data_IF_422125187687
#
_entry.id   IF_422125187687
#
_cell.length_a   1.000
_cell.length_b   1.000
_cell.length_c   1.000
_cell.angle_alpha   90.00
_cell.angle_beta   90.00
_cell.angle_gamma   90.00
#
_symmetry.space_group_name_H-M   'P 1'
#
loop_
_entity.id
_entity.type
_entity.pdbx_description
1 polymer ?
#
# COMPACT_ATOMS: atom_id res chain seq x y z
N UNK A 1 22.89 -0.39 -13.69
CA UNK A 1 21.80 -0.99 -13.66
C UNK A 1 21.20 -0.92 -15.35
N UNK A 2 20.27 -2.28 -15.15
CA UNK A 2 20.39 -2.44 -16.98
C UNK A 2 19.12 -1.28 -17.82
N UNK A 3 19.43 -0.98 -18.42
CA UNK A 3 18.09 -0.18 -19.48
C UNK A 3 16.84 -0.98 -18.98
N UNK A 4 16.58 -2.04 -19.13
CA UNK A 4 15.26 -3.00 -19.13
C UNK A 4 14.67 -2.60 -18.08
N UNK A 5 15.69 -2.33 -16.68
CA UNK A 5 15.45 -2.12 -15.30
C UNK A 5 15.08 -1.14 -14.88
N UNK A 6 15.56 0.12 -15.73
CA UNK A 6 14.99 1.24 -15.50
C UNK A 6 13.58 1.71 -16.00
N UNK A 7 13.49 0.83 -17.01
CA UNK A 7 12.58 1.07 -17.54
C UNK A 7 10.81 0.54 -17.06
N UNK A 8 11.43 -0.65 -15.88
CA UNK A 8 10.17 -1.10 -15.66
C UNK A 8 10.28 -0.66 -14.12
N UNK A 9 10.85 0.09 -13.54
CA UNK A 9 10.83 0.54 -12.81
C UNK A 9 9.93 1.96 -12.54
N UNK A 10 10.58 2.64 -13.76
CA UNK A 10 9.92 3.91 -14.32
C UNK A 10 8.09 3.62 -14.73
N UNK A 11 7.85 2.66 -15.36
CA UNK A 11 6.86 2.66 -15.76
C UNK A 11 5.83 2.03 -14.38
N UNK A 12 6.49 1.14 -13.48
CA UNK A 12 5.68 0.85 -12.05
C UNK A 12 5.41 1.82 -11.43
N UNK A 13 6.45 3.00 -11.27
CA UNK A 13 6.18 4.19 -10.54
C UNK A 13 5.56 5.40 -11.14
N UNK A 14 5.52 5.58 -12.67
CA UNK A 14 4.45 6.25 -13.64
C UNK A 14 2.84 5.61 -13.29
N UNK A 15 2.84 4.30 -13.01
CA UNK A 15 1.37 3.99 -13.06
C UNK A 15 0.50 4.13 -11.49
N UNK A 16 1.89 4.02 -10.52
CA UNK A 16 1.31 4.22 -9.14
C UNK A 16 1.19 5.50 -8.74
N UNK A 17 1.81 6.55 -9.45
CA UNK A 17 1.22 8.01 -9.63
C UNK A 17 -0.15 8.46 -10.14
N UNK A 18 0.13 7.84 -11.00
CA UNK A 18 -1.01 8.25 -12.47
C UNK A 18 -2.43 7.54 -11.59
N UNK A 19 -2.12 6.45 -10.70
CA UNK A 19 -3.76 5.79 -9.83
C UNK A 19 -4.20 7.08 -9.16
N UNK A 20 -2.55 7.53 -8.13
CA UNK A 20 -2.78 8.02 -6.99
C UNK A 20 -3.15 9.03 -7.68
N UNK A 21 -3.25 10.29 -8.46
CA UNK A 21 -3.61 11.01 -9.17
C UNK A 21 -5.06 10.64 -9.23
N UNK A 22 -5.48 10.10 -9.62
CA UNK A 22 -6.96 9.35 -9.87
C UNK A 22 -7.61 9.04 -8.77
N UNK A 23 -6.96 8.47 -7.78
CA UNK A 23 -7.77 8.53 -6.26
C UNK A 23 -7.82 9.60 -5.70
N UNK A 24 -6.86 10.38 -5.56
CA UNK A 24 -6.26 11.36 -4.95
C UNK A 24 -7.97 12.27 -4.01
N UNK A 25 -9.00 12.72 -5.49
CA UNK A 25 -9.86 13.14 -4.72
C UNK A 25 -10.72 12.59 -3.64
N UNK A 26 -10.81 11.12 -3.42
CA UNK A 26 -11.18 10.18 -2.37
C UNK A 26 -10.58 9.80 -1.26
N UNK A 27 -9.32 10.89 -1.15
CA UNK A 27 -8.90 11.03 0.17
C UNK A 27 -9.60 11.67 1.40
N UNK A 28 -9.72 11.11 2.22
CA UNK A 28 -10.11 11.43 3.65
C UNK A 28 -10.17 12.71 3.91
N UNK A 29 -10.72 13.70 4.74
CA UNK A 29 -10.29 15.01 5.38
C UNK A 29 -9.31 14.49 6.80
N UNK A 30 -8.22 14.66 6.61
CA UNK A 30 -7.32 14.55 7.59
C UNK A 30 -7.58 15.12 9.14
N UNK A 31 -8.68 16.21 9.74
CA UNK A 31 -8.99 17.08 10.34
C UNK A 31 -9.02 16.16 11.98
N UNK A 32 -9.89 14.67 11.62
CA UNK A 32 -10.03 13.17 12.58
C UNK A 32 -9.22 12.52 12.26
N UNK A 33 -8.53 12.18 11.70
CA UNK A 33 -7.90 10.63 11.51
C UNK A 33 -5.92 11.17 12.00
N UNK A 34 -5.60 12.41 11.90
CA UNK A 34 -4.37 12.39 11.85
C UNK A 34 -4.29 11.16 12.79
N UNK A 35 -4.33 11.12 14.11
CA UNK A 35 -3.91 9.97 15.02
C UNK A 35 -4.18 8.94 14.25
N UNK A 36 -5.27 8.25 13.29
CA UNK A 36 -4.89 7.05 12.89
C UNK A 36 -4.11 6.95 11.49
N UNK A 37 -3.35 7.74 11.21
CA UNK A 37 -2.75 8.01 9.86
C UNK A 37 -1.07 7.67 10.18
N UNK A 38 -0.86 8.62 11.63
CA UNK A 38 0.70 8.29 12.30
C UNK A 38 0.30 7.03 12.75
N UNK A 39 -0.45 6.28 13.37
CA UNK A 39 -0.67 4.56 13.42
C UNK A 39 -0.14 3.99 12.88
N UNK A 40 -0.99 3.84 11.71
CA UNK A 40 -0.66 3.43 10.60
C UNK A 40 0.38 3.66 9.96
N UNK A 41 1.24 4.55 9.85
CA UNK A 41 2.63 4.39 9.22
C UNK A 41 3.27 4.20 9.79
N UNK A 42 3.48 4.07 10.91
CA UNK A 42 4.10 3.20 11.99
C UNK A 42 3.92 1.98 11.83
N UNK A 43 3.24 1.49 12.03
CA UNK A 43 3.32 -0.20 11.87
C UNK A 43 3.37 -0.64 10.98
N UNK A 44 2.81 0.04 9.78
CA UNK A 44 3.21 -0.03 8.29
C UNK A 44 4.80 0.28 8.13
N UNK A 45 5.27 1.20 8.45
CA UNK A 45 7.36 1.31 9.00
C UNK A 45 7.61 -0.10 9.79
N UNK A 46 6.74 -0.66 10.59
CA UNK A 46 7.69 -1.39 11.64
C UNK A 46 7.82 -2.73 10.25
N UNK A 47 6.45 -2.94 9.84
CA UNK A 47 6.13 -4.45 9.06
C UNK A 47 7.08 -4.33 8.04
N UNK A 48 7.96 -3.41 7.17
CA UNK A 48 9.63 -3.70 6.66
C UNK A 48 10.19 -3.86 7.24
N UNK A 49 10.52 -3.66 8.33
CA UNK A 49 11.79 -4.20 9.10
C UNK A 49 11.69 -5.86 9.74
N UNK A 50 10.77 -6.43 9.17
CA UNK A 50 10.35 -7.65 9.23
C UNK A 50 9.97 -8.52 8.25
N UNK A 51 11.17 -9.08 7.99
CA UNK A 51 11.25 -9.85 6.75
C UNK A 51 11.29 -11.11 6.35
N UNK A 52 9.88 -11.61 5.76
CA UNK A 52 9.75 -12.99 5.47
C UNK A 52 10.89 -13.59 4.66
N UNK A 53 11.95 -14.45 4.39
CA UNK A 53 12.37 -15.01 3.88
C UNK A 53 11.47 -16.53 2.99
N UNK A 54 11.33 -16.17 1.75
CA UNK A 54 11.08 -17.39 0.81
C UNK A 54 11.62 -18.55 0.78
N UNK A 55 11.37 -20.01 0.83
CA UNK A 55 12.20 -21.19 1.01
C UNK A 55 12.57 -21.26 -0.45
N UNK A 56 12.18 -20.50 -2.29
CA UNK A 56 12.82 -20.36 -3.07
C UNK A 56 13.36 -19.04 -3.50
N UNK A 57 13.66 -18.58 -2.75
CA UNK A 57 14.32 -17.07 -2.54
C UNK A 57 13.46 -16.23 -2.49
N UNK A 58 14.12 -14.95 -2.21
CA UNK A 58 13.30 -13.79 -2.11
C UNK A 58 12.55 -13.26 -0.73
N UNK A 59 12.38 -12.12 -0.46
CA UNK A 59 11.44 -11.86 1.08
C UNK A 59 10.54 -11.34 0.49
N UNK A 60 8.91 -11.55 1.36
CA UNK A 60 7.84 -10.53 1.56
C UNK A 60 8.09 -10.00 2.94
N UNK A 61 6.98 -8.64 3.02
CA UNK A 61 6.60 -7.54 3.89
C UNK A 61 5.50 -8.45 4.45
N UNK A 62 5.34 -8.07 5.58
CA UNK A 62 4.01 -8.51 6.45
C UNK A 62 3.09 -7.59 7.01
N UNK A 63 3.24 -5.81 5.55
CA UNK A 63 2.62 -5.39 5.79
C UNK A 63 1.31 -5.21 4.58
N UNK A 64 1.13 -6.18 4.24
CA UNK A 64 -0.63 -6.16 3.65
C UNK A 64 -1.65 -6.33 4.56
N UNK A 65 -1.74 -7.27 5.88
CA UNK A 65 -3.00 -6.79 6.63
C UNK A 65 -3.44 -5.34 7.24
N UNK A 66 -1.88 -4.83 7.02
CA UNK A 66 -2.11 -3.13 7.09
C UNK A 66 -2.88 -2.57 6.34
N UNK A 67 -2.31 -2.72 5.12
CA UNK A 67 -2.90 -2.20 3.90
C UNK A 67 -4.25 -2.76 3.42
N UNK A 68 -4.58 -3.47 3.92
CA UNK A 68 -6.50 -4.07 4.10
C UNK A 68 -7.00 -3.76 4.92
N UNK A 69 -6.37 -3.28 6.19
CA UNK A 69 -7.16 -2.52 7.17
C UNK A 69 -7.38 -1.06 6.83
N UNK A 70 -6.63 -0.26 6.12
CA UNK A 70 -6.65 0.91 5.98
C UNK A 70 -7.35 1.10 4.65
N UNK A 71 -7.37 -0.12 3.83
CA UNK A 71 -8.20 0.12 2.48
C UNK A 71 -10.00 0.22 3.15
N UNK A 72 -10.37 -0.95 3.73
CA UNK A 72 -11.87 -1.15 4.33
C UNK A 72 -11.96 0.31 5.48
N UNK A 73 -10.93 0.60 6.11
CA UNK A 73 -11.53 1.66 7.26
C UNK A 73 -11.47 3.66 6.04
N UNK A 74 -10.07 3.38 5.60
CA UNK A 74 -10.09 4.75 4.89
C UNK A 74 -10.16 4.77 3.65
N UNK A 75 -10.37 3.76 2.45
CA UNK A 75 -10.69 3.45 1.16
C UNK A 75 -8.47 3.78 0.40
N UNK A 76 -9.13 3.30 -0.69
CA UNK A 76 -7.39 3.00 -1.76
C UNK A 76 -6.82 4.41 -1.46
N UNK A 77 -6.77 5.54 -1.74
CA UNK A 77 -6.21 6.50 -1.72
C UNK A 77 -5.26 6.79 -0.55
N UNK A 78 -5.76 6.80 0.92
CA UNK A 78 -5.11 6.95 2.12
C UNK A 78 -4.07 5.22 1.94
N UNK A 79 -4.69 4.55 1.90
CA UNK A 79 -3.73 2.89 1.33
C UNK A 79 -3.00 3.39 0.79
N UNK A 80 -2.79 4.16 -0.67
CA UNK A 80 -1.68 4.23 -1.48
C UNK A 80 -0.46 4.69 -0.44
N UNK A 81 -1.06 5.94 -0.12
CA UNK A 81 0.00 6.60 1.03
C UNK A 81 0.36 6.72 1.96
N UNK A 82 -0.01 5.60 3.17
CA UNK A 82 0.35 5.19 4.30
C UNK A 82 1.24 3.83 3.27
N UNK A 83 1.29 2.88 2.49
CA UNK A 83 1.97 1.61 2.46
C UNK A 83 2.98 2.43 1.97
N UNK A 84 3.41 3.81 0.16
CA UNK A 84 3.93 4.04 -0.31
C UNK A 84 4.97 4.53 1.31
N UNK A 85 4.76 5.48 1.77
CA UNK A 85 5.62 6.06 2.79
C UNK A 85 6.17 4.88 4.35
N UNK A 86 6.01 4.08 4.24
CA UNK A 86 5.29 2.80 5.12
C UNK A 86 7.03 2.37 4.77
N UNK A 87 6.99 2.02 3.25
CA UNK A 87 8.17 1.40 2.56
C UNK A 87 9.09 2.18 2.30
N UNK A 88 8.72 3.49 1.72
CA UNK A 88 10.17 4.57 1.68
C UNK A 88 10.70 4.60 3.28
N UNK A 89 9.91 4.93 4.15
CA UNK A 89 10.62 5.13 5.45
C UNK A 89 11.42 3.99 6.11
N UNK A 90 10.81 2.90 6.36
CA UNK A 90 11.47 1.40 6.35
C UNK A 90 12.53 0.99 5.60
N UNK A 91 12.29 1.01 4.27
CA UNK A 91 13.63 0.40 3.55
C UNK A 91 14.64 1.20 3.65
N UNK A 92 14.48 2.61 3.32
CA UNK A 92 15.65 4.19 3.54
C UNK A 92 16.41 3.43 4.94
N UNK A 93 15.65 3.50 6.17
CA UNK A 93 16.31 2.80 7.28
C UNK A 93 17.19 1.76 7.16
N UNK A 94 16.68 0.66 6.87
CA UNK A 94 16.96 -0.13 6.42
C UNK A 94 18.76 0.26 5.02
N UNK A 95 19.69 0.62 5.97
CA UNK A 95 20.48 0.91 5.23
C UNK A 95 21.57 0.01 3.81
N UNK A 96 20.86 -1.05 3.74
CA UNK A 96 21.39 -2.35 3.02
C UNK A 96 20.67 -2.20 1.60
N UNK A 97 19.75 -1.66 1.28
CA UNK A 97 18.69 -1.48 0.37
C UNK A 97 19.09 -0.65 -0.55
N UNK A 98 19.57 -0.99 -2.00
CA UNK A 98 19.77 0.18 -3.04
C UNK A 98 18.54 1.07 -3.39
N UNK A 99 18.90 2.22 -3.40
CA UNK A 99 17.65 3.33 -3.48
C UNK A 99 16.49 3.13 -4.44
N UNK A 100 17.12 2.49 -5.82
CA UNK A 100 16.12 2.01 -6.84
C UNK A 100 15.27 0.99 -6.74
N UNK A 101 15.55 0.34 -5.21
CA UNK A 101 14.90 -1.09 -5.12
C UNK A 101 13.97 -0.12 -3.91
N UNK A 102 14.11 0.40 -3.47
CA UNK A 102 13.59 1.30 -2.25
C UNK A 102 12.36 1.68 -3.05
N UNK A 103 12.42 2.68 -4.38
CA UNK A 103 11.65 3.41 -5.26
C UNK A 103 10.62 2.23 -6.00
N UNK A 104 10.90 1.28 -6.41
CA UNK A 104 10.48 0.01 -6.74
C UNK A 104 9.39 -0.31 -5.99
N UNK A 105 9.69 -0.75 -4.42
CA UNK A 105 8.79 -1.56 -3.71
C UNK A 105 7.93 -0.22 -3.45
N UNK A 106 7.98 0.82 -3.07
CA UNK A 106 7.21 1.84 -2.63
C UNK A 106 6.09 1.81 -3.46
N UNK A 107 6.76 2.11 -4.59
CA UNK A 107 5.92 2.12 -5.99
C UNK A 107 4.79 1.26 -6.21
N UNK A 108 5.24 -0.18 -6.32
CA UNK A 108 4.68 -1.16 -6.26
C UNK A 108 3.72 -1.79 -5.51
N UNK A 109 3.84 -1.73 -3.74
CA UNK A 109 2.74 -1.97 -2.81
C UNK A 109 1.93 -0.70 -3.39
N UNK A 110 2.20 0.49 -3.38
CA UNK A 110 1.10 1.66 -3.64
C UNK A 110 0.30 1.08 -4.72
N UNK A 111 0.78 0.79 -5.69
CA UNK A 111 -0.05 0.11 -6.90
C UNK A 111 -0.82 -0.88 -6.12
N UNK A 112 -0.80 -1.71 -5.48
CA UNK A 112 -1.05 -3.07 -5.34
C UNK A 112 -2.48 -2.52 -4.30
N UNK A 113 -1.72 -1.73 -3.28
CA UNK A 113 -2.77 -1.02 -2.47
C UNK A 113 -4.18 -0.21 -3.11
N UNK A 114 -3.95 0.42 -3.90
CA UNK A 114 -4.81 1.39 -4.76
C UNK A 114 -5.28 0.48 -5.40
N UNK A 115 -4.90 -0.40 -6.41
CA UNK A 115 -5.90 -1.73 -7.24
C UNK A 115 -6.57 -2.59 -6.48
N UNK A 116 -6.10 -2.49 -5.48
CA UNK A 116 -7.25 -3.81 -4.21
C UNK A 116 -8.36 -3.03 -3.82
N UNK A 117 -8.21 -1.71 -3.27
CA UNK A 117 -8.91 -1.18 -2.71
C UNK A 117 -9.90 -0.54 -4.11
N UNK A 118 -10.01 -0.41 -5.25
CA UNK A 118 -10.68 -0.22 -5.84
C UNK A 118 -11.54 -1.08 -6.03
N UNK A 119 -10.84 -2.55 -6.36
CA UNK A 119 -11.76 -3.63 -6.49
C UNK A 119 -12.66 -3.94 -5.45
N UNK A 120 -12.41 -3.55 -4.05
CA UNK A 120 -13.06 -3.66 -3.38
C UNK A 120 -14.10 -2.92 -3.23
N UNK A 121 -13.76 -1.07 -3.94
CA UNK A 121 -15.29 -0.38 -4.12
C UNK A 121 -15.96 -0.87 -5.04
N UNK A 122 -15.49 -1.71 -6.02
CA UNK A 122 -16.13 -1.84 -7.28
C UNK A 122 -16.74 -3.34 -7.31
N UNK A 123 -16.97 -4.18 -6.54
CA UNK A 123 -17.65 -5.53 -5.82
C UNK A 123 -18.33 -5.21 -4.70
N UNK A 124 -18.91 -3.89 -4.74
CA UNK A 124 -19.67 -3.46 -3.69
C UNK A 124 -19.23 -3.13 -2.20
N UNK A 125 -18.05 -3.28 -1.89
CA UNK A 125 -17.30 -3.03 -0.98
C UNK A 125 -17.79 -1.18 -0.53
N UNK A 126 -18.05 -0.86 1.22
CA UNK A 126 -18.24 0.55 1.29
C UNK A 126 -17.03 0.60 2.15
N UNK A 127 -16.34 1.90 2.48
CA UNK A 127 -15.40 2.48 2.83
C UNK A 127 -15.93 2.89 4.36
N UNK A 128 -15.83 2.24 5.53
CA UNK A 128 -15.58 2.46 6.67
C UNK A 128 -16.79 1.68 7.18
N UNK A 129 -17.31 0.25 6.12
CA UNK A 129 -18.95 0.21 7.24
C UNK A 129 -18.48 -1.31 8.00
N UNK A 130 -19.43 -1.45 8.61
CA UNK A 130 -19.22 -2.29 10.07
C UNK A 130 -19.85 -3.47 10.10
N UNK A 131 -20.56 -3.66 8.89
CA UNK A 131 -21.53 -5.03 8.51
C UNK A 131 -20.73 -5.89 8.04
N UNK A 132 -19.70 -6.86 8.81
CA UNK A 132 -19.06 -7.91 8.21
C UNK A 132 -20.37 -8.89 7.21
N UNK A 133 -21.11 -9.30 7.66
CA UNK A 133 -21.59 -10.50 6.92
C UNK A 133 -22.19 -9.59 5.38
N UNK A 134 -22.29 -9.01 5.00
CA UNK A 134 -22.83 -8.15 3.84
C UNK A 134 -21.52 -6.83 2.88
N UNK A 135 -20.35 -7.15 3.69
CA UNK A 135 -18.68 -6.62 2.99
C UNK A 135 -18.47 -7.48 3.45
N UNK A 136 -18.28 -8.84 3.56
CA UNK A 136 -16.98 -10.39 3.81
C UNK A 136 -16.78 -10.54 1.97
N UNK A 137 -17.73 -10.66 1.43
CA UNK A 137 -17.19 -10.83 -0.17
C UNK A 137 -16.37 -9.92 -0.80
N UNK A 138 -17.04 -8.58 -0.80
CA UNK A 138 -15.88 -7.52 -1.28
C UNK A 138 -14.41 -7.33 -0.54
N UNK A 139 -14.37 -8.22 0.97
CA UNK A 139 -12.98 -7.80 1.79
C UNK A 139 -12.10 -9.54 1.11
N UNK A 140 -13.09 -10.05 0.53
CA UNK A 140 -12.37 -11.16 0.30
C UNK A 140 -11.19 -11.38 -0.96
N UNK A 141 -12.21 -10.49 -2.08
CA UNK A 141 -12.26 -10.18 -3.37
C UNK A 141 -10.60 -9.09 -3.42
N UNK A 142 -10.86 -8.26 -2.07
CA UNK A 142 -9.78 -7.38 -2.05
C UNK A 142 -8.20 -7.50 -1.49
N UNK A 143 -8.41 -8.69 -0.85
CA UNK A 143 -7.42 -9.90 0.12
C UNK A 143 -6.79 -10.58 -1.01
#
# INVERSE_FOLDING_TARGET
MSLKLKVYIGVVTALAIALFIYLAPSLPSFSNIWWAVIFFLIISTFAEFIPVDLPIGGVISIGFPIDFVVILVYGPALAMVITALGALIGETIERKRSWYKVVFNASQLALTAGIAGITYQKVGGVVGAQNIFKYVFPAAICA
#
